data_IF_629422469075
#
_entry.id   IF_629422469075
#
_cell.length_a   1.000
_cell.length_b   1.000
_cell.length_c   1.000
_cell.angle_alpha   90.00
_cell.angle_beta   90.00
_cell.angle_gamma   90.00
#
_symmetry.space_group_name_H-M   'P 1'
#
loop_
_entity.id
_entity.type
_entity.pdbx_description
1 polymer ?
#
# COMPACT_ATOMS: atom_id res chain seq x y z
N UNK A 1 18.37 28.18 -31.69
CA UNK A 1 19.03 27.08 -31.34
C UNK A 1 20.51 27.58 -31.00
N UNK A 2 21.10 26.70 -30.26
CA UNK A 2 21.06 25.04 -29.38
C UNK A 2 20.85 25.40 -28.03
N UNK A 3 19.92 24.81 -27.22
CA UNK A 3 20.29 23.43 -27.04
C UNK A 3 21.08 23.06 -26.02
N UNK A 4 21.42 23.71 -24.78
CA UNK A 4 21.74 22.99 -23.21
C UNK A 4 21.22 21.64 -22.75
N UNK A 5 21.77 20.76 -22.69
CA UNK A 5 21.98 19.30 -22.04
C UNK A 5 23.07 19.37 -21.36
N UNK A 6 22.68 20.13 -19.91
CA UNK A 6 23.23 19.45 -18.98
C UNK A 6 22.32 18.81 -17.99
N UNK A 7 22.75 17.44 -18.16
CA UNK A 7 22.38 16.59 -17.06
C UNK A 7 23.04 17.21 -15.85
N UNK A 8 22.50 17.68 -14.79
CA UNK A 8 23.00 17.44 -13.64
C UNK A 8 22.16 16.42 -12.74
N UNK A 9 23.52 15.38 -12.68
CA UNK A 9 23.21 14.28 -11.63
C UNK A 9 22.70 15.21 -10.29
N UNK A 10 21.70 14.93 -9.95
CA UNK A 10 21.55 15.40 -7.73
C UNK A 10 20.87 14.22 -7.28
N UNK A 11 21.00 13.09 -7.49
CA UNK A 11 20.51 12.42 -6.29
C UNK A 11 21.71 12.51 -5.14
N UNK A 12 21.43 13.48 -4.57
CA UNK A 12 21.43 13.76 -3.40
C UNK A 12 20.64 13.25 -2.13
N UNK A 13 20.94 12.90 -1.29
CA UNK A 13 19.86 11.75 -0.62
C UNK A 13 19.03 12.51 0.45
N UNK A 14 17.66 13.21 -0.07
CA UNK A 14 16.80 13.78 0.45
C UNK A 14 15.47 13.37 0.12
N UNK A 15 14.87 13.43 1.00
CA UNK A 15 13.77 13.72 1.05
C UNK A 15 12.56 14.57 0.10
N UNK A 16 12.06 14.06 -0.83
CA UNK A 16 11.47 15.24 -1.33
C UNK A 16 10.48 16.37 -1.22
N UNK A 17 11.18 17.75 -1.49
CA UNK A 17 11.38 18.73 -0.54
C UNK A 17 10.11 19.25 -0.92
N UNK A 18 9.20 19.62 -0.46
CA UNK A 18 8.23 20.87 -1.03
C UNK A 18 8.08 21.90 -1.78
N UNK A 19 7.86 21.88 -3.07
CA UNK A 19 8.46 23.00 -3.58
C UNK A 19 6.59 23.51 -4.61
N UNK A 20 6.83 24.84 -4.91
CA UNK A 20 5.14 25.30 -5.77
C UNK A 20 5.50 24.38 -7.18
N UNK A 21 5.88 23.66 -7.64
CA UNK A 21 6.33 23.05 -9.05
C UNK A 21 6.12 21.48 -9.04
N UNK A 22 6.83 20.54 -8.08
CA UNK A 22 7.21 19.63 -8.34
C UNK A 22 6.25 19.09 -7.25
N UNK A 23 6.12 19.63 -6.15
CA UNK A 23 5.45 18.95 -4.61
C UNK A 23 4.98 19.82 -4.00
N UNK A 24 3.66 20.10 -3.93
CA UNK A 24 2.89 21.08 -3.21
C UNK A 24 3.25 21.41 -2.01
N UNK A 25 4.13 22.68 -1.52
CA UNK A 25 4.19 23.36 -0.08
C UNK A 25 3.97 22.53 0.82
N UNK A 26 2.88 22.04 1.07
CA UNK A 26 2.86 20.76 1.77
C UNK A 26 1.78 19.52 0.81
N UNK A 27 1.85 18.56 1.21
CA UNK A 27 1.00 17.36 0.50
C UNK A 27 -0.02 16.96 1.35
N UNK A 28 -0.56 18.10 2.65
CA UNK A 28 -1.46 18.66 3.49
C UNK A 28 -2.42 19.63 2.58
N UNK A 29 -1.61 20.33 2.08
CA UNK A 29 -2.28 21.57 0.85
C UNK A 29 -2.60 21.07 -0.13
N UNK A 30 -1.98 20.13 -0.58
CA UNK A 30 -2.47 19.41 -1.85
C UNK A 30 -3.89 19.23 -1.75
N UNK A 31 -3.97 18.05 -0.67
CA UNK A 31 -5.51 17.29 -0.01
C UNK A 31 -6.06 18.41 0.32
N UNK A 32 -6.30 19.55 0.46
CA UNK A 32 -7.12 20.60 0.62
C UNK A 32 -7.63 21.38 -0.24
N UNK A 33 -6.51 21.38 -1.49
CA UNK A 33 -7.38 22.46 -2.60
C UNK A 33 -7.68 21.54 -4.02
N UNK A 34 -7.94 20.29 -3.90
CA UNK A 34 -8.60 19.59 -4.84
C UNK A 34 -7.55 18.93 -5.88
N UNK A 35 -6.37 19.06 -5.08
CA UNK A 35 -4.93 18.82 -6.24
C UNK A 35 -4.59 17.78 -6.51
N UNK A 36 -5.46 16.75 -6.26
CA UNK A 36 -5.11 15.11 -6.72
C UNK A 36 -5.60 15.00 -7.93
N UNK A 37 -4.40 14.66 -8.88
CA UNK A 37 -4.75 14.42 -10.82
C UNK A 37 -5.95 13.70 -10.42
N UNK A 38 -6.81 14.59 -11.21
CA UNK A 38 -8.24 13.89 -11.91
C UNK A 38 -7.97 13.69 -13.40
N UNK A 39 -6.79 14.11 -13.81
CA UNK A 39 -6.72 14.13 -15.20
C UNK A 39 -5.52 12.55 -16.00
N UNK A 40 -6.04 11.97 -17.24
CA UNK A 40 -5.53 11.27 -17.97
C UNK A 40 -5.46 9.56 -17.76
N UNK A 41 -5.09 8.94 -18.07
CA UNK A 41 -5.27 7.69 -18.17
C UNK A 41 -4.85 6.90 -16.75
N UNK A 42 -4.45 7.43 -15.36
CA UNK A 42 -3.76 6.94 -14.56
C UNK A 42 -5.08 7.37 -13.18
N UNK A 43 -6.12 7.43 -13.15
CA UNK A 43 -6.98 7.49 -12.85
C UNK A 43 -7.58 7.15 -11.73
N UNK A 44 -6.60 6.24 -10.95
CA UNK A 44 -7.05 5.05 -9.27
C UNK A 44 -5.58 4.97 -8.94
N UNK A 45 -5.58 4.94 -7.59
CA UNK A 45 -4.97 4.61 -6.74
C UNK A 45 -4.65 3.25 -6.01
N UNK A 46 -3.80 2.80 -5.75
CA UNK A 46 -3.55 1.29 -5.04
C UNK A 46 -2.59 2.09 -3.69
N UNK A 47 -3.14 1.58 -2.38
CA UNK A 47 -2.59 2.06 -1.36
C UNK A 47 -2.28 0.52 -0.37
N UNK A 48 -1.15 0.25 -0.76
CA UNK A 48 -0.97 -0.91 -0.08
C UNK A 48 -0.42 -1.07 1.83
N UNK A 49 -1.01 -1.31 2.55
CA UNK A 49 -0.44 -1.14 4.09
C UNK A 49 -0.21 -2.78 4.53
N UNK A 50 0.81 -2.76 5.45
CA UNK A 50 0.70 -4.28 5.99
C UNK A 50 0.49 -4.59 7.60
N UNK A 51 0.26 -5.96 8.00
CA UNK A 51 0.01 -5.72 9.26
C UNK A 51 1.00 -5.23 10.08
N UNK A 52 0.73 -4.77 10.97
CA UNK A 52 1.64 -4.13 12.09
C UNK A 52 2.21 -5.15 13.09
N UNK A 53 3.23 -5.54 13.31
CA UNK A 53 3.97 -6.41 13.69
C UNK A 53 4.58 -5.44 15.25
N UNK A 54 4.12 -6.06 16.42
CA UNK A 54 4.96 -5.98 17.60
C UNK A 54 6.33 -6.77 17.64
N UNK A 55 7.47 -5.50 17.24
CA UNK A 55 8.60 -6.56 17.73
C UNK A 55 8.19 -6.90 19.29
N UNK A 56 9.21 -8.48 19.92
CA UNK A 56 9.17 -8.58 21.12
C UNK A 56 10.33 -9.36 21.17
N UNK A 57 11.56 -8.41 21.15
CA UNK A 57 12.86 -8.49 21.86
C UNK A 57 12.69 -8.61 22.91
N UNK A 58 11.49 -9.73 23.88
CA UNK A 58 12.16 -9.72 25.78
C UNK A 58 11.67 -8.08 26.58
N UNK A 59 11.37 -7.50 25.91
CA UNK A 59 11.18 -5.66 26.63
C UNK A 59 10.04 -5.03 25.44
N UNK A 60 9.27 -4.75 24.92
CA UNK A 60 8.25 -4.11 24.08
C UNK A 60 8.78 -2.62 24.89
N UNK A 61 9.43 -2.00 24.92
CA UNK A 61 9.41 -0.66 24.49
C UNK A 61 8.45 -0.04 23.52
N UNK A 62 7.24 0.98 23.79
CA UNK A 62 6.29 0.94 23.18
C UNK A 62 6.46 2.33 21.50
N UNK A 63 7.70 1.67 21.16
CA UNK A 63 8.23 2.80 20.18
C UNK A 63 8.11 2.00 18.09
N UNK A 64 8.49 0.71 19.17
CA UNK A 64 8.46 -0.38 17.46
C UNK A 64 6.82 -0.30 16.51
N UNK A 65 6.33 -0.11 17.47
CA UNK A 65 4.37 -0.48 17.21
C UNK A 65 4.12 0.87 16.53
N UNK A 66 4.49 1.93 17.48
CA UNK A 66 4.39 3.46 17.10
C UNK A 66 4.81 3.55 15.52
N UNK A 67 6.32 3.33 15.21
CA UNK A 67 6.74 3.94 14.39
C UNK A 67 6.37 3.31 13.53
N UNK A 68 5.95 2.33 12.71
CA UNK A 68 5.03 1.78 12.00
C UNK A 68 3.93 2.15 11.85
N UNK A 69 2.69 2.55 12.67
CA UNK A 69 1.65 2.98 13.03
C UNK A 69 1.93 4.47 11.83
N UNK A 70 3.17 5.12 12.43
CA UNK A 70 3.00 6.75 11.82
C UNK A 70 4.09 6.70 10.22
N UNK A 71 4.80 5.88 9.84
CA UNK A 71 5.24 5.82 8.77
C UNK A 71 4.48 5.45 7.51
N UNK A 72 3.82 4.55 7.89
CA UNK A 72 3.15 3.07 6.76
C UNK A 72 1.19 2.99 7.28
N UNK A 73 0.49 3.03 8.16
CA UNK A 73 -1.06 2.63 8.58
C UNK A 73 -0.90 3.68 8.41
N UNK A 74 -0.93 4.91 8.94
CA UNK A 74 -1.89 6.24 9.09
C UNK A 74 -1.34 7.46 8.00
N UNK A 75 -0.57 7.25 7.54
CA UNK A 75 0.06 8.33 6.07
C UNK A 75 -1.10 7.51 4.84
N UNK A 76 -0.95 6.08 4.77
CA UNK A 76 -1.97 5.28 4.08
C UNK A 76 -3.44 5.56 4.24
N UNK A 77 -3.91 5.46 5.86
CA UNK A 77 -5.06 5.82 6.06
C UNK A 77 -6.01 7.50 5.33
N UNK A 78 -5.02 8.27 5.48
CA UNK A 78 -5.33 9.64 5.24
C UNK A 78 -5.00 10.20 3.66
N UNK A 79 -4.08 9.16 3.22
CA UNK A 79 -3.68 9.36 1.63
C UNK A 79 -5.30 8.68 0.75
N UNK A 80 -5.94 7.35 1.69
CA UNK A 80 -7.57 7.03 0.87
C UNK A 80 -8.39 8.11 1.03
N UNK A 81 -8.25 8.37 2.74
CA UNK A 81 -9.71 9.49 2.97
C UNK A 81 -9.65 10.77 2.07
N UNK A 82 -8.62 11.15 1.94
CA UNK A 82 -8.17 12.32 1.19
C UNK A 82 -8.46 12.38 -0.08
N UNK A 83 -8.37 11.08 -0.93
CA UNK A 83 -8.26 10.82 -2.26
C UNK A 83 -10.08 10.57 -2.92
N UNK A 84 -11.21 9.14 -1.31
CA UNK A 84 -12.16 9.84 -1.24
C UNK A 84 -12.92 10.62 -1.46
N UNK A 85 -12.37 11.89 -0.51
CA UNK A 85 -13.38 13.20 -0.52
C UNK A 85 -12.96 13.75 -1.59
N UNK A 86 -12.00 13.84 -2.38
CA UNK A 86 -11.69 14.42 -3.96
C UNK A 86 -12.80 13.63 -5.21
N UNK A 87 -13.64 12.62 -4.84
CA UNK A 87 -13.67 11.93 -5.81
C UNK A 87 -12.92 11.19 -6.61
N UNK A 88 -11.71 10.99 -5.67
CA UNK A 88 -10.20 9.99 -6.98
C UNK A 88 -10.52 8.29 -6.45
N UNK A 89 -10.71 7.75 -7.36
CA UNK A 89 -10.99 6.46 -7.43
C UNK A 89 -9.86 5.90 -6.36
N UNK A 90 -9.47 5.04 -5.19
CA UNK A 90 -8.80 4.27 -4.16
C UNK A 90 -9.34 3.13 -4.36
N UNK A 91 -8.30 2.23 -4.01
CA UNK A 91 -8.53 1.03 -3.18
C UNK A 91 -7.48 1.07 -2.01
N UNK A 92 -7.90 0.25 -1.08
CA UNK A 92 -7.56 0.71 0.15
C UNK A 92 -6.84 -1.30 0.69
N UNK A 93 -5.49 -1.26 0.45
CA UNK A 93 -4.90 -2.69 0.91
C UNK A 93 -4.40 -2.93 1.74
N UNK A 94 -4.36 -3.98 2.63
CA UNK A 94 -3.91 -4.70 3.87
C UNK A 94 -3.25 -6.06 3.19
N UNK A 95 -2.13 -6.17 3.69
CA UNK A 95 -1.55 -7.56 3.38
C UNK A 95 -1.13 -8.29 4.90
N UNK A 96 -1.56 -9.55 4.86
CA UNK A 96 -1.24 -10.19 5.96
C UNK A 96 -0.67 -11.80 5.40
N UNK A 97 -0.30 -11.85 4.61
CA UNK A 97 0.14 -12.97 4.13
C UNK A 97 1.70 -13.51 5.24
N UNK A 98 1.71 -14.48 5.42
CA UNK A 98 2.57 -15.38 6.41
C UNK A 98 2.67 -17.15 5.66
N UNK A 99 4.13 -16.98 5.32
CA UNK A 99 4.46 -18.05 4.91
C UNK A 99 5.83 -18.59 4.82
N UNK A 100 5.57 -20.15 4.99
CA UNK A 100 7.23 -20.74 5.82
C UNK A 100 8.34 -20.45 5.34
N UNK A 101 8.68 -19.63 3.69
CA UNK A 101 9.97 -19.27 3.24
C UNK A 101 10.06 -18.10 3.17
N UNK A 102 8.87 -17.53 3.20
CA UNK A 102 8.92 -15.63 3.26
C UNK A 102 9.45 -15.03 4.80
N UNK A 103 9.31 -15.80 5.84
CA UNK A 103 8.57 -15.48 7.32
C UNK A 103 9.08 -16.62 8.08
N UNK A 104 10.87 -16.37 7.99
CA UNK A 104 11.70 -17.30 8.84
C UNK A 104 11.07 -17.51 10.30
N UNK A 105 11.17 -16.56 10.99
CA UNK A 105 10.63 -16.20 12.86
C UNK A 105 9.01 -16.49 12.51
N UNK A 106 8.60 -16.66 13.61
CA UNK A 106 7.32 -16.87 13.80
C UNK A 106 6.51 -15.75 14.37
N UNK A 107 7.57 -14.91 15.09
CA UNK A 107 6.97 -13.98 15.67
C UNK A 107 7.02 -12.53 14.66
N UNK A 108 7.54 -12.43 13.40
CA UNK A 108 7.85 -11.55 12.19
C UNK A 108 6.52 -11.42 11.87
N UNK A 109 5.63 -12.17 11.78
CA UNK A 109 4.13 -12.42 10.67
C UNK A 109 4.44 -11.59 9.62
N UNK A 110 3.31 -11.22 8.54
CA UNK A 110 3.70 -10.38 7.94
C UNK A 110 4.15 -9.01 8.18
N UNK A 111 5.78 -8.64 7.64
CA UNK A 111 6.70 -7.48 7.34
C UNK A 111 6.83 -6.63 6.66
N UNK A 112 7.34 -5.40 6.77
CA UNK A 112 7.57 -4.57 5.46
C UNK A 112 8.53 -4.99 4.26
N UNK A 113 7.79 -5.11 2.85
CA UNK A 113 7.89 -5.86 1.38
C UNK A 113 7.76 -7.29 1.47
N UNK A 114 7.51 -7.97 2.56
CA UNK A 114 7.43 -9.42 2.63
C UNK A 114 6.24 -9.52 1.28
N UNK A 115 5.80 -8.39 0.91
CA UNK A 115 4.49 -8.68 -0.14
C UNK A 115 5.13 -8.19 -1.71
N UNK A 116 5.88 -8.11 -1.43
CA UNK A 116 7.18 -7.45 -3.20
C UNK A 116 7.28 -9.08 -4.02
N UNK A 117 8.20 -9.89 -3.07
CA UNK A 117 8.11 -11.22 -3.87
C UNK A 117 6.68 -11.97 -3.98
N UNK A 118 5.46 -11.84 -3.71
CA UNK A 118 4.34 -12.40 -4.21
C UNK A 118 4.24 -11.38 -5.65
N UNK A 119 4.60 -9.64 -5.55
CA UNK A 119 3.70 -9.52 -6.92
C UNK A 119 4.43 -9.56 -7.84
N UNK A 120 6.03 -10.00 -7.54
CA UNK A 120 7.35 -10.63 -8.75
C UNK A 120 7.29 -12.24 -9.08
N UNK A 121 6.29 -13.01 -8.57
CA UNK A 121 6.31 -14.23 -8.74
C UNK A 121 8.12 -14.86 -8.15
N UNK A 122 8.42 -14.21 -7.34
CA UNK A 122 10.27 -14.24 -6.94
C UNK A 122 9.88 -15.14 -5.84
N UNK A 123 8.74 -15.28 -4.75
CA UNK A 123 8.93 -15.69 -3.74
C UNK A 123 9.76 -17.65 -3.35
N UNK A 124 9.78 -18.21 -4.43
CA UNK A 124 10.53 -19.32 -4.55
C UNK A 124 12.01 -19.44 -4.47
N UNK A 125 12.74 -17.94 -4.39
CA UNK A 125 13.87 -17.92 -4.29
C UNK A 125 14.61 -17.98 -2.53
N UNK A 126 13.32 -17.88 -1.67
CA UNK A 126 13.93 -18.22 -0.44
C UNK A 126 13.28 -20.01 0.36
N UNK A 127 13.03 -20.41 -0.83
CA UNK A 127 12.24 -21.41 -0.17
C UNK A 127 10.98 -22.06 -1.12
N UNK A 128 10.66 -23.44 -1.60
CA UNK A 128 9.50 -23.42 -2.23
C UNK A 128 8.22 -23.33 -1.45
N UNK A 129 7.78 -22.34 -2.31
CA UNK A 129 6.02 -21.48 -1.84
C UNK A 129 4.66 -23.21 -1.78
N UNK A 130 4.30 -22.92 -0.62
CA UNK A 130 3.46 -23.64 -0.51
C UNK A 130 2.49 -23.14 -1.28
N UNK A 131 1.07 -24.00 -1.57
CA UNK A 131 -0.12 -24.09 -2.46
C UNK A 131 -0.86 -22.77 -2.07
N UNK A 132 -1.22 -22.65 -1.56
CA UNK A 132 -1.89 -21.49 -0.58
C UNK A 132 -1.39 -19.72 -1.11
N UNK A 133 0.40 -20.01 -0.92
CA UNK A 133 1.08 -19.05 -1.21
C UNK A 133 1.23 -18.73 -2.60
N UNK A 134 1.56 -19.86 -3.67
CA UNK A 134 1.59 -19.67 -4.74
C UNK A 134 -0.08 -19.23 -5.35
N UNK A 135 -1.19 -19.57 -4.73
CA UNK A 135 -2.47 -18.85 -5.39
C UNK A 135 -2.74 -17.69 -4.95
N UNK A 136 -2.35 -17.44 -3.76
CA UNK A 136 -1.95 -15.94 -3.21
C UNK A 136 -1.55 -15.14 -3.97
N UNK A 137 -0.40 -15.70 -4.83
CA UNK A 137 0.32 -14.76 -5.52
C UNK A 137 0.36 -14.75 -6.95
N UNK A 138 -0.40 -15.72 -7.55
CA UNK A 138 -1.02 -15.84 -8.62
C UNK A 138 -2.58 -14.56 -8.74
N UNK A 139 -3.15 -14.77 -7.62
CA UNK A 139 -4.37 -14.02 -7.38
C UNK A 139 -3.46 -11.81 -7.15
N UNK A 140 -2.72 -11.86 -6.60
CA UNK A 140 -2.07 -10.77 -6.59
C UNK A 140 -1.59 -10.13 -7.24
N UNK A 141 -0.71 -10.62 -8.29
CA UNK A 141 -0.41 -10.58 -9.55
C UNK A 141 -1.69 -10.14 -11.15
N UNK A 142 -2.70 -10.93 -10.70
CA UNK A 142 -3.89 -10.67 -11.11
C UNK A 142 -4.79 -9.21 -10.79
N UNK A 143 -4.25 -8.92 -10.02
CA UNK A 143 -5.22 -7.91 -9.48
C UNK A 143 -3.91 -6.42 -9.53
N UNK A 144 -2.97 -6.96 -9.44
CA UNK A 144 -1.81 -5.29 -9.63
C UNK A 144 -1.66 -5.38 -11.27
N UNK A 145 -1.61 -6.63 -12.32
CA UNK A 145 -2.18 -6.31 -13.57
C UNK A 145 -3.51 -5.91 -13.95
N UNK A 146 -4.61 -5.89 -13.11
CA UNK A 146 -5.85 -5.64 -13.24
C UNK A 146 -5.89 -4.04 -13.37
N UNK A 147 -5.28 -3.21 -12.43
CA UNK A 147 -4.95 -2.25 -11.84
C UNK A 147 -3.86 -1.28 -12.94
N UNK A 148 -3.01 -2.04 -13.40
CA UNK A 148 -2.27 -1.45 -14.67
C UNK A 148 -2.91 -1.37 -15.93
N UNK A 149 -3.33 -2.12 -16.61
CA UNK A 149 -4.00 -2.18 -17.42
C UNK A 149 -5.26 -1.10 -17.22
N UNK A 150 -6.01 -0.80 -16.61
CA UNK A 150 -6.78 -0.01 -16.32
C UNK A 150 -7.12 0.50 -14.89
N UNK A 151 -6.42 1.79 -14.23
CA UNK A 151 -6.55 1.82 -13.07
C UNK A 151 -7.34 2.54 -12.81
N UNK A 152 -8.23 2.93 -13.57
CA UNK A 152 -9.91 3.90 -12.88
C UNK A 152 -11.09 2.90 -12.52
N UNK A 153 -10.61 1.87 -13.25
CA UNK A 153 -11.78 1.04 -12.98
C UNK A 153 -11.85 -0.82 -13.17
N UNK A 154 -10.67 -1.20 -13.36
CA UNK A 154 -9.74 -2.67 -13.21
C UNK A 154 -10.06 -3.27 -12.48
N UNK A 155 -9.93 -2.81 -11.14
CA UNK A 155 -10.23 -3.10 -9.85
C UNK A 155 -11.58 -3.69 -9.59
N UNK A 156 -12.50 -2.30 -9.94
CA UNK A 156 -14.01 -2.65 -9.96
C UNK A 156 -14.38 -4.27 -10.62
N UNK A 157 -13.56 -4.50 -11.26
CA UNK A 157 -13.94 -5.87 -12.51
C UNK A 157 -14.02 -7.09 -11.79
N UNK A 158 -12.86 -6.92 -10.85
CA UNK A 158 -12.11 -7.97 -10.13
C UNK A 158 -13.14 -8.21 -8.84
N UNK A 159 -14.36 -7.34 -8.94
CA UNK A 159 -14.71 -7.43 -7.36
C UNK A 159 -14.46 -6.37 -6.13
N UNK A 160 -13.07 -5.97 -6.04
CA UNK A 160 -12.71 -5.19 -5.37
C UNK A 160 -13.26 -3.83 -5.19
N UNK A 161 -13.94 -3.47 -3.86
CA UNK A 161 -13.91 -1.89 -3.11
C UNK A 161 -13.76 -1.15 -3.82
N UNK A 162 -14.07 0.00 -3.77
CA UNK A 162 -13.68 1.68 -4.19
C UNK A 162 -13.52 1.65 -2.32
N UNK A 163 -12.35 2.39 -2.20
CA UNK A 163 -12.13 2.50 -0.20
C UNK A 163 -13.70 3.59 -0.05
N UNK A 164 -13.90 3.43 0.96
CA UNK A 164 -15.34 3.93 1.71
C UNK A 164 -15.05 3.85 2.99
N UNK A 165 -14.86 5.36 3.89
CA UNK A 165 -14.75 4.66 5.34
C UNK A 165 -15.89 3.93 5.95
N UNK A 166 -16.75 4.00 5.75
CA UNK A 166 -18.38 3.73 6.51
C UNK A 166 -18.60 2.28 5.69
N UNK A 167 -17.90 1.44 4.65
CA UNK A 167 -18.28 0.20 4.26
C UNK A 167 -17.41 -0.95 4.21
N UNK A 168 -17.47 -1.69 3.82
CA UNK A 168 -16.39 -3.01 4.09
C UNK A 168 -15.58 -2.59 2.46
N UNK A 169 -15.03 -1.79 2.91
CA UNK A 169 -13.70 -1.28 1.26
C UNK A 169 -12.42 -1.46 2.20
N UNK A 170 -11.91 -2.15 2.72
CA UNK A 170 -10.45 -2.16 2.65
C UNK A 170 -10.32 -3.78 2.63
N UNK A 171 -9.62 -3.69 1.70
CA UNK A 171 -9.38 -5.31 1.09
C UNK A 171 -7.86 -6.04 1.76
N UNK A 172 -8.68 -6.85 2.28
CA UNK A 172 -7.42 -8.29 3.15
C UNK A 172 -6.73 -8.67 2.17
N UNK A 173 -5.70 -8.92 2.17
CA UNK A 173 -4.79 -10.28 1.43
C UNK A 173 -3.88 -11.17 1.88
N UNK A 174 -4.01 -12.39 1.85
CA UNK A 174 -3.31 -13.54 2.56
C UNK A 174 -4.07 -13.26 3.83
N UNK A 175 -4.78 -13.00 4.32
CA UNK A 175 -5.38 -13.37 5.24
C UNK A 175 -6.18 -14.50 6.06
N UNK A 176 -6.03 -14.70 6.82
CA UNK A 176 -6.36 -16.56 7.59
C UNK A 176 -5.79 -17.60 6.41
N UNK A 177 -5.20 -17.37 5.53
CA UNK A 177 -4.58 -17.91 4.43
C UNK A 177 -5.74 -17.99 3.44
N UNK A 178 -6.18 -17.35 3.65
CA UNK A 178 -7.40 -16.98 2.05
C UNK A 178 -6.29 -16.57 0.89
N UNK A 179 -6.87 -17.33 -0.64
CA UNK A 179 -6.10 -17.07 -1.08
C UNK A 179 -6.47 -16.17 -2.08
N UNK A 180 -7.71 -15.58 -2.00
CA UNK A 180 -8.24 -14.53 -2.51
C UNK A 180 -8.34 -13.05 -1.82
N UNK A 181 -9.21 -12.31 -2.00
CA UNK A 181 -9.37 -10.96 -1.51
C UNK A 181 -10.47 -10.71 -0.06
N UNK A 182 -10.16 -10.58 1.22
CA UNK A 182 -11.62 -11.01 1.56
C UNK A 182 -11.49 -9.28 2.56
N UNK A 183 -12.88 -8.86 2.46
CA UNK A 183 -13.07 -7.25 2.51
C UNK A 183 -13.51 -7.00 4.10
N UNK A 184 -13.18 -5.71 4.81
CA UNK A 184 -13.24 -5.42 6.13
C UNK A 184 -13.97 -3.85 6.00
N UNK A 185 -13.75 -3.50 7.29
CA UNK A 185 -14.45 -1.84 7.54
C UNK A 185 -13.27 -0.86 6.99
N UNK A 186 -13.66 -0.16 6.13
CA UNK A 186 -12.34 0.60 5.82
C UNK A 186 -11.58 1.33 6.74
N UNK A 187 -11.82 1.49 7.90
CA UNK A 187 -11.25 1.79 9.04
C UNK A 187 -10.76 1.24 10.27
N UNK A 188 -11.14 -0.36 9.84
CA UNK A 188 -10.39 -1.06 10.59
C UNK A 188 -8.87 -1.15 11.77
N UNK A 189 -8.08 -0.23 10.73
CA UNK A 189 -6.56 -0.10 11.39
C UNK A 189 -6.45 1.66 11.52
N UNK A 190 -7.52 2.08 12.38
CA UNK A 190 -7.37 3.36 12.00
C UNK A 190 -7.57 4.47 13.35
N UNK A 191 -7.28 3.23 14.22
CA UNK A 191 -8.28 3.51 15.55
C UNK A 191 -6.83 4.66 16.28
N UNK A 192 -5.85 4.03 16.04
CA UNK A 192 -4.41 4.82 16.33
C UNK A 192 -4.07 6.01 15.66
N UNK A 193 -4.65 6.63 14.61
CA UNK A 193 -4.25 7.23 13.79
C UNK A 193 -4.68 8.94 13.70
N UNK A 194 -5.48 9.11 14.89
CA UNK A 194 -5.84 10.33 15.50
C UNK A 194 -5.11 11.39 15.80
N UNK A 195 -4.04 11.73 15.38
CA UNK A 195 -3.25 12.81 15.82
C UNK A 195 -2.81 13.82 14.65
#
# INVERSE_FOLDING_TARGET
MPLDCSYGTAFDGRVALTDSKDMFSSYWLATSRSSCSKEGPLRGNLSVTLKNCPYKASTPTFTASSSLLNIATCPGARGALARHNFDVPVWRVRYFGEWPNLNPFPWLHAYHSSDIPMIFNTADLLGPDTLAEKATSEYYQEAWAAFARAPANGLDKLGWPRYDPTTNSLIKLGFENSTEAEFGPGTEFDALCSS
#
